data_IF_871483207584
#
_entry.id   IF_871483207584
#
_cell.length_a   1.000
_cell.length_b   1.000
_cell.length_c   1.000
_cell.angle_alpha   90.00
_cell.angle_beta   90.00
_cell.angle_gamma   90.00
#
_symmetry.space_group_name_H-M   'P 1'
#
loop_
_entity.id
_entity.type
_entity.pdbx_description
1 polymer ?
#
# COMPACT_ATOMS: atom_id res chain seq x y z
N UNK A 1 -29.65 -50.93 -28.49
CA UNK A 1 -28.38 -51.60 -28.25
C UNK A 1 -27.54 -50.71 -28.65
N UNK A 2 -26.49 -49.93 -28.14
CA UNK A 2 -25.68 -49.10 -28.44
C UNK A 2 -24.91 -49.07 -27.84
N UNK A 3 -23.52 -50.17 -28.57
CA UNK A 3 -21.93 -50.47 -27.40
C UNK A 3 -21.35 -49.14 -26.98
N UNK A 4 -21.59 -48.91 -25.93
CA UNK A 4 -20.48 -47.46 -24.91
C UNK A 4 -18.97 -48.16 -25.21
N UNK A 5 -17.82 -47.83 -25.90
CA UNK A 5 -16.54 -47.99 -25.88
C UNK A 5 -16.06 -48.03 -24.74
N UNK A 6 -15.22 -48.30 -23.86
CA UNK A 6 -14.64 -47.64 -22.52
C UNK A 6 -13.17 -47.22 -22.94
N UNK A 7 -13.30 -46.00 -21.98
CA UNK A 7 -11.65 -44.98 -22.55
C UNK A 7 -10.81 -45.95 -21.61
N UNK A 8 -9.38 -45.92 -22.10
CA UNK A 8 -8.52 -46.83 -21.36
C UNK A 8 -7.66 -45.65 -21.00
N UNK A 9 -7.25 -45.36 -19.70
CA UNK A 9 -6.34 -44.76 -19.08
C UNK A 9 -5.07 -44.76 -19.33
N UNK A 10 -3.83 -44.27 -20.00
CA UNK A 10 -2.84 -44.49 -20.54
C UNK A 10 -1.79 -43.80 -18.73
N UNK A 11 -1.22 -44.80 -18.47
CA UNK A 11 -0.53 -44.19 -17.04
C UNK A 11 1.03 -43.11 -17.77
N UNK A 12 1.28 -42.00 -17.40
CA UNK A 12 1.95 -40.93 -17.47
C UNK A 12 3.47 -41.46 -16.93
N UNK A 13 3.77 -41.93 -17.56
CA UNK A 13 5.42 -42.63 -17.42
C UNK A 13 6.06 -41.19 -17.40
N UNK A 14 6.36 -40.59 -16.09
CA UNK A 14 7.58 -39.73 -16.14
C UNK A 14 9.55 -40.20 -16.27
N UNK A 15 10.25 -39.96 -17.49
CA UNK A 15 11.28 -40.17 -17.04
C UNK A 15 11.77 -40.14 -15.84
N UNK A 16 12.84 -40.85 -15.13
CA UNK A 16 13.81 -40.68 -13.83
C UNK A 16 14.75 -39.24 -14.51
N UNK A 17 14.60 -38.31 -13.43
CA UNK A 17 16.42 -37.09 -14.24
C UNK A 17 17.72 -38.21 -14.13
N UNK A 18 18.01 -38.01 -14.37
CA UNK A 18 19.34 -38.54 -14.73
C UNK A 18 20.73 -38.28 -13.63
N UNK A 19 21.73 -38.96 -13.39
CA UNK A 19 22.92 -39.22 -12.74
C UNK A 19 23.42 -37.65 -12.61
N UNK A 20 24.10 -36.89 -11.75
CA UNK A 20 24.43 -35.83 -11.81
C UNK A 20 26.19 -36.02 -11.88
N UNK A 21 26.35 -35.71 -12.51
CA UNK A 21 28.26 -35.90 -13.42
C UNK A 21 28.63 -35.14 -12.35
N UNK A 22 29.67 -35.16 -11.35
CA UNK A 22 30.36 -34.53 -10.11
C UNK A 22 31.47 -33.61 -11.39
N UNK A 23 32.05 -34.10 -12.57
CA UNK A 23 32.80 -33.36 -13.32
C UNK A 23 32.49 -32.67 -14.13
N UNK A 24 31.32 -31.60 -13.88
CA UNK A 24 30.63 -30.99 -15.25
C UNK A 24 31.76 -29.36 -14.66
N UNK A 25 32.18 -28.51 -15.65
CA UNK A 25 32.92 -27.49 -14.97
C UNK A 25 32.17 -26.29 -14.92
N UNK A 26 32.71 -25.62 -13.51
CA UNK A 26 32.24 -24.52 -12.84
C UNK A 26 32.22 -23.15 -13.55
N UNK A 27 31.28 -22.31 -13.87
CA UNK A 27 31.17 -21.48 -14.61
C UNK A 27 31.33 -20.11 -13.46
N UNK A 28 32.50 -20.23 -13.57
CA UNK A 28 33.02 -18.95 -12.44
C UNK A 28 32.04 -17.81 -12.11
N UNK A 29 31.98 -17.09 -11.44
CA UNK A 29 31.62 -16.01 -10.65
C UNK A 29 32.94 -14.60 -11.34
N UNK A 30 31.74 -13.41 -11.87
CA UNK A 30 32.29 -12.11 -11.94
C UNK A 30 32.92 -11.49 -10.94
N UNK A 31 34.09 -11.65 -10.83
CA UNK A 31 34.85 -10.77 -9.48
C UNK A 31 34.44 -9.22 -9.72
N UNK A 32 34.09 -8.26 -9.54
CA UNK A 32 34.11 -7.38 -9.68
C UNK A 32 34.94 -6.53 -8.67
N UNK A 33 36.19 -6.13 -9.73
CA UNK A 33 37.30 -5.30 -8.93
C UNK A 33 37.01 -3.99 -8.51
N UNK A 34 37.19 -3.66 -7.08
CA UNK A 34 36.90 -1.97 -6.93
C UNK A 34 37.85 -1.32 -7.20
N UNK A 35 37.59 0.38 -8.13
CA UNK A 35 39.01 0.85 -8.61
C UNK A 35 39.74 0.98 -6.94
N UNK A 36 40.74 0.87 -7.20
CA UNK A 36 42.01 1.42 -6.48
C UNK A 36 41.95 2.80 -6.25
N UNK A 37 41.46 3.67 -5.62
CA UNK A 37 41.54 5.08 -5.41
C UNK A 37 43.33 5.11 -5.04
N UNK A 38 44.16 5.74 -5.42
CA UNK A 38 45.73 6.22 -5.18
C UNK A 38 45.36 7.23 -3.90
N UNK A 39 46.48 6.86 -2.86
CA UNK A 39 46.63 7.80 -1.88
C UNK A 39 46.64 9.02 -2.22
N UNK A 40 45.87 10.17 -1.90
CA UNK A 40 46.51 11.47 -2.00
C UNK A 40 47.45 12.15 -1.14
N UNK A 41 48.44 12.84 -1.54
CA UNK A 41 49.63 12.99 -0.97
C UNK A 41 49.21 14.00 -0.17
N UNK A 42 50.45 14.00 1.29
CA UNK A 42 50.00 14.95 2.50
C UNK A 42 50.69 16.11 2.17
N UNK A 43 49.98 17.55 2.03
CA UNK A 43 50.80 18.38 2.15
C UNK A 43 50.27 19.33 3.38
N UNK A 44 51.76 19.35 3.72
CA UNK A 44 52.42 19.98 4.86
C UNK A 44 51.89 20.93 5.42
N UNK A 45 50.95 21.90 6.53
CA UNK A 45 50.71 22.75 6.59
C UNK A 45 52.13 23.69 7.39
N UNK A 46 52.46 25.00 7.10
CA UNK A 46 53.60 25.73 7.56
C UNK A 46 52.92 26.67 8.56
N UNK A 47 53.66 26.58 9.53
CA UNK A 47 53.69 28.06 10.58
C UNK A 47 52.55 28.88 11.64
N UNK A 48 52.22 28.80 12.19
CA UNK A 48 51.50 29.90 12.78
C UNK A 48 49.99 30.56 13.06
N UNK A 49 49.23 29.83 13.74
CA UNK A 49 47.69 30.27 13.92
C UNK A 49 46.82 29.50 15.46
N UNK A 50 46.64 30.15 16.23
CA UNK A 50 46.09 29.14 17.62
C UNK A 50 44.87 28.74 17.29
N UNK A 51 45.03 27.36 18.08
CA UNK A 51 43.94 26.50 18.35
C UNK A 51 42.01 26.57 18.16
N UNK A 52 41.14 26.46 17.79
CA UNK A 52 39.89 26.22 17.93
C UNK A 52 39.74 25.00 18.74
N UNK A 53 39.11 24.21 19.62
CA UNK A 53 38.95 22.96 19.93
C UNK A 53 37.92 22.26 19.19
N UNK A 54 38.27 21.28 18.43
CA UNK A 54 37.37 20.33 17.99
C UNK A 54 37.47 19.40 18.73
N UNK A 55 36.02 18.03 18.67
CA UNK A 55 36.22 16.83 20.07
C UNK A 55 36.76 15.86 18.74
N UNK A 56 37.04 14.72 19.58
CA UNK A 56 37.62 13.43 18.85
C UNK A 56 36.78 12.19 18.13
N UNK A 57 37.02 12.09 17.17
CA UNK A 57 35.99 10.80 16.53
C UNK A 57 36.52 9.57 16.82
N UNK A 58 34.97 8.58 17.02
CA UNK A 58 35.46 7.37 17.34
C UNK A 58 36.08 6.33 16.59
N UNK A 59 36.71 5.52 17.27
CA UNK A 59 38.10 4.75 16.20
C UNK A 59 37.31 3.16 15.27
N UNK A 60 37.47 3.11 14.07
CA UNK A 60 37.03 1.79 13.76
C UNK A 60 38.00 0.63 13.97
N UNK A 61 37.40 -0.26 14.58
CA UNK A 61 37.55 -1.45 14.98
C UNK A 61 37.42 -2.53 13.29
N UNK A 62 38.59 -3.23 13.66
CA UNK A 62 38.70 -4.07 12.26
C UNK A 62 38.64 -5.75 12.93
N UNK A 63 37.45 -6.73 12.62
CA UNK A 63 37.57 -8.06 12.77
C UNK A 63 37.99 -8.94 11.27
N UNK A 64 39.25 -9.48 11.18
CA UNK A 64 39.40 -10.44 10.57
C UNK A 64 38.98 -11.92 10.70
N UNK A 65 38.14 -12.29 9.72
CA UNK A 65 38.19 -13.95 10.21
C UNK A 65 37.97 -14.93 8.61
N UNK A 66 38.79 -15.70 8.73
CA UNK A 66 39.35 -16.88 7.24
C UNK A 66 38.78 -18.00 7.98
N UNK A 67 37.69 -18.78 6.42
CA UNK A 67 37.66 -19.99 6.77
C UNK A 67 35.80 -20.64 6.33
N UNK A 68 36.05 -21.29 5.33
CA UNK A 68 34.73 -22.10 5.44
C UNK A 68 35.09 -23.90 5.35
N UNK A 69 34.05 -24.51 5.63
CA UNK A 69 32.88 -24.82 5.20
C UNK A 69 31.63 -25.44 6.32
N UNK A 70 30.38 -25.74 6.27
CA UNK A 70 29.58 -26.49 6.58
C UNK A 70 28.64 -26.77 7.26
N UNK A 71 26.77 -26.33 7.35
CA UNK A 71 25.41 -27.03 7.95
C UNK A 71 25.48 -25.89 9.08
N UNK A 72 24.76 -24.94 9.28
CA UNK A 72 23.88 -24.21 10.14
C UNK A 72 22.83 -24.23 10.09
N UNK A 73 21.67 -24.43 10.34
CA UNK A 73 20.26 -23.81 10.57
C UNK A 73 20.01 -21.89 10.33
N UNK A 74 19.17 -21.69 9.73
CA UNK A 74 18.65 -20.06 9.96
C UNK A 74 18.78 -19.69 11.25
N UNK A 75 19.90 -19.20 11.82
CA UNK A 75 20.16 -18.09 12.84
C UNK A 75 19.05 -17.28 12.86
N UNK A 76 17.89 -16.76 13.31
CA UNK A 76 17.03 -15.58 14.21
C UNK A 76 17.73 -14.21 14.30
N UNK A 77 18.77 -14.02 14.18
CA UNK A 77 19.34 -12.83 14.48
C UNK A 77 19.94 -12.09 13.24
N UNK A 78 19.94 -12.37 11.88
CA UNK A 78 19.65 -11.58 10.60
C UNK A 78 18.69 -11.19 10.59
N UNK A 79 17.67 -10.98 10.90
CA UNK A 79 16.22 -10.40 10.71
C UNK A 79 16.66 -9.00 11.23
N UNK A 80 16.68 -8.04 9.78
CA UNK A 80 16.55 -6.50 10.11
C UNK A 80 15.79 -6.57 11.15
N UNK A 81 15.72 -5.61 12.34
CA UNK A 81 15.02 -5.20 13.46
C UNK A 81 13.38 -4.89 12.97
N UNK A 82 12.91 -5.59 13.40
CA UNK A 82 11.19 -5.38 12.91
C UNK A 82 11.22 -4.50 13.63
N UNK A 83 10.19 -3.24 12.46
CA UNK A 83 10.17 -1.81 12.47
C UNK A 83 9.62 -1.25 14.06
N UNK A 84 10.46 -0.61 14.85
CA UNK A 84 10.33 -0.82 16.19
C UNK A 84 8.98 0.45 16.19
N UNK A 85 7.60 0.02 16.78
CA UNK A 85 7.02 1.43 16.53
C UNK A 85 7.28 2.64 17.22
N UNK A 86 7.22 3.36 15.79
CA UNK A 86 7.56 4.67 15.33
C UNK A 86 8.64 5.20 14.79
N UNK A 87 9.03 3.93 13.92
CA UNK A 87 9.92 4.04 12.36
C UNK A 87 9.54 3.86 11.27
N UNK A 88 9.36 4.88 9.95
CA UNK A 88 9.26 4.42 8.80
C UNK A 88 10.52 3.23 8.25
N UNK A 89 9.60 2.38 7.11
CA UNK A 89 10.19 1.43 6.42
C UNK A 89 11.15 1.94 6.14
N UNK A 90 12.69 1.73 5.43
CA UNK A 90 13.46 1.89 4.69
C UNK A 90 12.85 2.46 3.49
N UNK A 91 13.10 3.51 2.93
CA UNK A 91 13.01 4.00 1.60
C UNK A 91 13.94 3.95 1.03
N UNK A 92 14.36 3.78 -0.31
CA UNK A 92 15.17 3.89 -1.11
C UNK A 92 15.90 5.74 -1.16
N UNK A 93 16.74 5.29 -0.64
CA UNK A 93 17.14 7.53 -0.75
C UNK A 93 16.76 7.87 0.14
N UNK A 94 16.72 7.28 1.70
CA UNK A 94 16.11 7.24 2.85
C UNK A 94 17.12 6.95 4.06
N UNK A 95 18.11 7.77 5.20
CA UNK A 95 18.39 6.78 6.04
C UNK A 95 17.35 5.92 6.74
N UNK A 96 17.63 4.81 6.81
CA UNK A 96 16.78 4.10 7.46
C UNK A 96 17.10 4.44 9.40
N UNK A 97 15.58 4.33 9.36
CA UNK A 97 15.30 5.20 11.22
C UNK A 97 14.85 6.35 11.44
N UNK A 98 14.56 7.04 10.13
CA UNK A 98 13.72 8.35 10.46
C UNK A 98 12.72 8.12 11.20
N UNK A 99 12.53 9.10 12.56
CA UNK A 99 11.32 9.44 13.31
C UNK A 99 9.84 9.87 12.75
N UNK A 100 8.90 9.47 12.30
CA UNK A 100 7.96 9.65 12.40
C UNK A 100 7.51 11.50 12.44
N UNK A 101 7.72 12.08 11.26
CA UNK A 101 7.48 13.50 11.36
C UNK A 101 9.10 14.14 10.89
N UNK A 102 10.13 13.85 10.50
CA UNK A 102 11.65 13.95 10.16
C UNK A 102 10.94 15.02 8.80
N UNK A 103 11.23 15.86 8.27
CA UNK A 103 11.27 16.32 7.21
C UNK A 103 11.94 15.66 6.04
N UNK A 104 11.53 14.72 5.89
CA UNK A 104 11.85 14.10 4.86
C UNK A 104 12.24 14.82 3.37
N UNK A 105 13.38 14.74 2.49
CA UNK A 105 13.21 15.34 1.12
C UNK A 105 11.95 14.78 0.21
N UNK A 106 11.37 15.95 -0.33
CA UNK A 106 9.86 15.33 -0.79
C UNK A 106 10.14 14.28 -1.82
N UNK A 107 9.66 12.33 -1.41
CA UNK A 107 9.77 11.66 -2.20
C UNK A 107 9.54 11.70 -3.82
N UNK A 108 10.20 11.15 -4.92
CA UNK A 108 9.52 10.93 -6.01
C UNK A 108 8.01 11.36 -6.03
N UNK A 109 7.61 11.12 -6.92
CA UNK A 109 6.16 11.69 -7.10
C UNK A 109 5.41 9.74 -7.53
N UNK A 110 6.09 8.87 -7.82
CA UNK A 110 5.87 7.56 -7.80
C UNK A 110 5.76 6.79 -6.73
N UNK A 111 6.60 7.31 -5.91
CA UNK A 111 7.37 6.73 -4.80
C UNK A 111 6.25 7.03 -3.29
N UNK A 112 6.28 5.66 -2.31
CA UNK A 112 4.68 6.33 -1.38
C UNK A 112 5.82 7.10 -0.36
N UNK A 113 5.34 8.49 0.28
CA UNK A 113 5.60 8.95 1.20
C UNK A 113 5.30 8.77 2.63
N UNK A 114 6.07 7.96 3.25
CA UNK A 114 6.27 7.93 4.86
C UNK A 114 6.11 8.71 5.52
N UNK A 115 5.37 8.98 6.10
CA UNK A 115 5.33 10.65 7.24
C UNK A 115 4.99 11.69 6.56
N UNK A 116 3.95 11.79 5.18
CA UNK A 116 3.49 12.72 4.76
C UNK A 116 2.86 13.39 5.48
N UNK A 117 2.47 14.93 5.23
CA UNK A 117 1.38 15.77 6.10
C UNK A 117 0.28 15.93 5.46
N UNK A 118 -0.93 16.81 6.08
CA UNK A 118 -2.03 16.58 5.48
C UNK A 118 -2.36 17.39 4.11
N UNK A 119 -1.75 18.34 4.17
CA UNK A 119 -1.58 19.31 2.69
C UNK A 119 -1.09 18.69 1.63
N UNK A 120 0.61 18.19 1.61
CA UNK A 120 0.77 17.44 0.83
C UNK A 120 0.10 16.15 0.11
N UNK A 121 -1.04 15.47 0.73
CA UNK A 121 -1.54 14.05 0.93
C UNK A 121 -2.64 14.54 -0.19
N UNK A 122 -2.87 15.98 0.02
CA UNK A 122 -3.90 16.48 -0.52
C UNK A 122 -3.49 16.50 -2.26
N UNK A 123 -2.66 17.56 -2.49
CA UNK A 123 -1.35 17.89 -3.40
C UNK A 123 -1.22 16.68 -3.88
N UNK A 124 -0.78 15.40 -3.45
CA UNK A 124 -0.61 14.41 -4.57
C UNK A 124 -1.83 13.61 -5.07
N UNK A 125 -2.99 13.93 -4.14
CA UNK A 125 -4.10 13.35 -4.66
C UNK A 125 -4.78 13.82 -5.97
N UNK A 126 -4.35 14.98 -6.11
CA UNK A 126 -4.70 15.63 -7.24
C UNK A 126 -3.93 15.46 -8.48
N UNK A 127 -2.26 15.46 -8.07
CA UNK A 127 -1.63 15.60 -8.86
C UNK A 127 -1.69 13.77 -9.58
N UNK A 128 -1.96 13.29 -8.92
CA UNK A 128 -1.88 11.31 -9.05
C UNK A 128 -3.46 11.19 -9.56
N UNK A 129 -4.05 12.11 -10.31
CA UNK A 129 -5.77 12.08 -10.56
C UNK A 129 -5.81 10.58 -11.31
N UNK A 130 -5.31 10.35 -12.32
CA UNK A 130 -5.69 8.95 -12.96
C UNK A 130 -4.60 7.95 -12.42
N UNK A 131 -3.92 7.80 -11.98
CA UNK A 131 -2.53 7.26 -11.66
C UNK A 131 -3.27 6.15 -10.90
N UNK A 132 -3.16 5.03 -11.76
CA UNK A 132 -3.54 3.45 -10.70
C UNK A 132 -2.13 3.07 -10.37
N UNK A 133 -1.03 2.92 -11.11
CA UNK A 133 0.78 2.73 -11.04
C UNK A 133 1.28 3.39 -9.57
N UNK A 134 1.90 2.44 -9.12
CA UNK A 134 3.44 2.91 -7.84
C UNK A 134 2.41 2.55 -6.64
N UNK A 135 2.72 3.13 -6.11
CA UNK A 135 2.07 3.12 -4.36
C UNK A 135 1.82 4.36 -3.72
N UNK A 136 0.83 4.23 -2.48
CA UNK A 136 0.60 5.16 -1.15
C UNK A 136 0.68 4.94 -0.09
N UNK A 137 1.22 5.65 0.40
CA UNK A 137 1.26 5.11 2.05
C UNK A 137 0.44 4.94 2.96
N UNK A 138 0.18 4.26 4.47
CA UNK A 138 -1.03 4.64 4.81
C UNK A 138 -1.24 6.03 5.41
N UNK A 139 -0.23 7.24 5.55
CA UNK A 139 -0.09 8.43 6.23
C UNK A 139 -1.22 9.08 4.55
N UNK A 140 -0.77 9.03 3.24
CA UNK A 140 -0.88 9.61 2.38
C UNK A 140 -2.62 9.11 1.63
N UNK A 141 -2.90 7.80 2.23
CA UNK A 141 -4.24 7.21 2.02
C UNK A 141 -4.98 8.15 3.18
N UNK A 142 -5.12 8.10 4.46
CA UNK A 142 -5.82 8.01 5.46
C UNK A 142 -5.91 9.67 5.60
N UNK A 143 -4.88 10.34 5.30
CA UNK A 143 -5.28 11.69 4.97
C UNK A 143 -6.09 12.40 4.33
N UNK A 144 -5.98 11.84 3.32
CA UNK A 144 -6.84 12.13 1.61
C UNK A 144 -8.45 11.67 2.34
N UNK A 145 -8.49 10.64 2.84
CA UNK A 145 -9.82 9.80 3.23
C UNK A 145 -10.81 11.08 4.32
N UNK A 146 -9.44 11.61 5.58
CA UNK A 146 -9.87 12.80 6.04
C UNK A 146 -10.72 14.18 5.48
N UNK A 147 -9.32 14.23 4.49
CA UNK A 147 -10.09 15.63 3.60
C UNK A 147 -11.70 14.95 2.66
N UNK A 148 -11.90 14.16 2.66
CA UNK A 148 -13.07 13.68 1.79
C UNK A 148 -14.12 13.56 2.87
N UNK A 149 -13.60 13.23 3.74
CA UNK A 149 -14.93 13.35 4.86
C UNK A 149 -15.25 14.27 4.97
N UNK A 150 -14.21 15.69 5.28
CA UNK A 150 -14.50 16.92 5.94
C UNK A 150 -15.53 17.64 4.78
N UNK A 151 -14.87 17.68 2.98
CA UNK A 151 -15.87 18.23 2.13
C UNK A 151 -16.93 17.41 2.55
N UNK A 152 -17.27 16.01 2.24
CA UNK A 152 -18.69 15.37 2.30
C UNK A 152 -19.47 15.79 3.68
N UNK A 153 -18.86 16.13 4.72
CA UNK A 153 -19.38 16.82 5.74
C UNK A 153 -20.11 18.39 5.91
N UNK A 154 -18.94 18.99 4.92
CA UNK A 154 -19.47 20.48 4.19
C UNK A 154 -21.03 20.72 3.31
N UNK A 155 -20.46 19.42 2.50
CA UNK A 155 -21.68 19.52 1.35
C UNK A 155 -22.97 18.62 2.04
N UNK A 156 -22.79 17.88 3.26
CA UNK A 156 -24.31 17.86 4.01
C UNK A 156 -24.99 18.57 4.65
N UNK A 157 -23.78 19.99 5.24
CA UNK A 157 -24.72 20.76 5.49
C UNK A 157 -25.12 22.02 4.76
N UNK A 158 -24.66 21.99 3.87
CA UNK A 158 -25.07 23.03 2.74
C UNK A 158 -26.36 22.65 1.93
N UNK A 159 -26.55 21.48 2.24
CA UNK A 159 -27.98 21.12 1.45
C UNK A 159 -29.30 20.87 2.10
N UNK A 160 -28.95 21.49 3.21
CA UNK A 160 -30.12 21.61 4.03
C UNK A 160 -30.22 23.24 3.96
N UNK A 161 -29.21 24.04 3.59
CA UNK A 161 -29.98 25.16 3.14
C UNK A 161 -30.26 26.01 2.07
N UNK A 162 -29.92 24.77 0.99
CA UNK A 162 -30.89 25.28 -0.32
C UNK A 162 -30.12 23.36 -1.41
N UNK A 163 -31.21 23.26 -1.85
CA UNK A 163 -31.34 22.33 -3.11
C UNK A 163 -30.02 22.20 -4.06
N UNK A 164 -29.79 23.46 -4.04
CA UNK A 164 -28.70 23.11 -5.34
C UNK A 164 -27.30 22.88 -4.80
N UNK A 165 -27.27 22.86 -3.64
CA UNK A 165 -26.06 21.95 -3.48
C UNK A 165 -25.88 20.24 -3.46
N UNK A 166 -27.16 20.00 -3.79
CA UNK A 166 -27.05 18.60 -4.34
C UNK A 166 -26.82 18.03 -5.53
N UNK A 167 -26.85 19.47 -6.07
CA UNK A 167 -26.82 19.26 -7.77
C UNK A 167 -24.80 19.38 -7.83
N UNK A 168 -24.11 20.33 -7.04
CA UNK A 168 -22.98 20.61 -6.39
C UNK A 168 -22.23 19.09 -6.06
N UNK A 169 -22.97 18.54 -5.00
CA UNK A 169 -22.64 17.31 -4.68
C UNK A 169 -21.99 15.97 -5.47
N UNK A 170 -23.27 15.74 -6.39
CA UNK A 170 -23.23 15.05 -7.35
C UNK A 170 -22.13 15.36 -8.34
N UNK A 171 -21.92 16.30 -8.69
CA UNK A 171 -20.62 16.91 -9.58
C UNK A 171 -19.18 16.50 -9.00
N UNK A 172 -19.28 16.75 -7.87
CA UNK A 172 -18.43 16.61 -6.67
C UNK A 172 -18.10 15.35 -6.83
N UNK A 173 -19.29 14.35 -6.50
CA UNK A 173 -18.92 13.16 -6.17
C UNK A 173 -18.03 12.47 -7.52
N UNK A 174 -19.30 12.85 -9.00
CA UNK A 174 -18.00 12.03 -9.77
C UNK A 174 -16.94 12.92 -10.02
N UNK A 175 -16.04 14.14 -9.77
CA UNK A 175 -15.19 14.31 -10.42
C UNK A 175 -14.46 13.68 -9.23
N UNK A 176 -14.51 13.25 -8.02
CA UNK A 176 -13.45 12.55 -7.49
C UNK A 176 -13.57 11.06 -7.29
N UNK A 177 -14.56 10.91 -8.04
CA UNK A 177 -14.54 8.91 -8.27
C UNK A 177 -13.52 8.68 -8.69
N UNK A 178 -12.56 8.82 -9.98
CA UNK A 178 -11.83 8.14 -10.39
C UNK A 178 -10.04 8.56 -9.81
N UNK A 179 -10.07 9.89 -9.05
CA UNK A 179 -8.81 9.69 -7.93
C UNK A 179 -9.06 9.29 -6.72
N UNK A 180 -10.14 8.78 -6.47
CA UNK A 180 -10.78 7.98 -5.01
C UNK A 180 -10.18 6.34 -5.32
N UNK A 181 -10.58 5.94 -6.58
CA UNK A 181 -10.64 4.57 -6.80
C UNK A 181 -8.75 4.14 -7.49
N UNK A 182 -8.25 5.50 -8.17
CA UNK A 182 -6.67 5.43 -7.94
C UNK A 182 -6.17 5.36 -7.01
N UNK A 183 -6.57 6.12 -6.17
CA UNK A 183 -5.67 6.13 -4.49
C UNK A 183 -5.98 4.83 -3.64
N UNK A 184 -7.05 4.83 -4.03
CA UNK A 184 -7.70 3.02 -3.22
C UNK A 184 -6.70 1.92 -3.64
N UNK A 185 -6.05 1.96 -5.09
CA UNK A 185 -5.73 0.70 -6.08
C UNK A 185 -4.34 1.23 -5.54
N UNK A 186 -3.45 2.17 -5.58
CA UNK A 186 -1.90 2.45 -4.91
C UNK A 186 -1.91 2.52 -3.23
N UNK A 187 -2.94 2.60 -2.51
CA UNK A 187 -2.87 1.53 -1.16
C UNK A 187 -2.73 0.04 -0.63
N UNK A 188 -3.35 -0.49 -1.67
CA UNK A 188 -3.54 -1.83 -2.24
C UNK A 188 -2.23 -2.80 -2.51
N UNK A 189 -1.62 -2.11 -3.20
CA UNK A 189 -0.77 -1.75 -4.11
C UNK A 189 0.76 -1.87 -2.92
N UNK A 190 0.28 -0.88 -2.05
CA UNK A 190 1.66 -0.33 -0.96
C UNK A 190 1.46 -1.72 0.10
N UNK A 191 0.59 -2.92 0.29
CA UNK A 191 0.38 -3.47 0.71
C UNK A 191 0.27 -5.08 -0.18
N UNK A 192 0.98 -4.87 -1.14
CA UNK A 192 1.81 -5.90 -1.80
C UNK A 192 0.14 -7.01 -2.58
N UNK A 193 -0.97 -6.46 -2.38
CA UNK A 193 -1.90 -6.85 -2.70
C UNK A 193 -2.21 -6.03 -4.45
N UNK A 194 -3.04 -7.21 -5.18
CA UNK A 194 -3.17 -6.36 -6.69
C UNK A 194 -4.80 -5.51 -6.32
N UNK A 195 -4.57 -4.74 -7.25
CA UNK A 195 -5.81 -3.86 -7.71
C UNK A 195 -7.04 -4.28 -7.38
N UNK A 196 -7.35 -4.91 -7.83
CA UNK A 196 -8.64 -5.84 -7.70
C UNK A 196 -8.79 -5.79 -6.29
N UNK A 197 -8.06 -5.93 -5.25
CA UNK A 197 -8.75 -6.39 -3.87
C UNK A 197 -9.76 -5.10 -3.55
N UNK A 198 -9.33 -3.85 -4.17
CA UNK A 198 -10.32 -2.18 -4.17
C UNK A 198 -11.91 -3.13 -4.02
N UNK A 199 -12.18 -4.03 -5.23
CA UNK A 199 -13.66 -4.26 -5.60
C UNK A 199 -14.37 -4.56 -4.18
N UNK A 200 -13.76 -5.29 -3.65
CA UNK A 200 -14.83 -5.94 -2.53
C UNK A 200 -15.42 -4.91 -1.46
N UNK A 201 -14.41 -3.87 -0.87
CA UNK A 201 -15.18 -3.09 -0.17
C UNK A 201 -16.31 -2.19 -0.59
N UNK A 202 -15.76 -1.60 -1.94
CA UNK A 202 -16.67 -0.82 -2.60
C UNK A 202 -17.91 -1.73 -3.34
N UNK A 203 -17.68 -3.07 -3.47
CA UNK A 203 -19.00 -3.91 -3.91
C UNK A 203 -19.71 -4.28 -2.57
N UNK A 204 -19.05 -4.18 -1.41
CA UNK A 204 -20.24 -4.21 -0.22
C UNK A 204 -20.78 -2.91 0.02
N UNK A 205 -20.37 -1.60 -0.16
CA UNK A 205 -20.60 -0.64 0.30
C UNK A 205 -22.07 -0.51 -0.84
N UNK A 206 -21.51 -0.54 -2.46
CA UNK A 206 -23.11 -0.11 -3.53
C UNK A 206 -24.09 -1.46 -2.88
N UNK A 207 -23.71 -2.45 -2.29
CA UNK A 207 -24.80 -3.67 -2.41
C UNK A 207 -25.53 -3.04 -1.49
N UNK A 208 -25.08 -2.40 -0.67
CA UNK A 208 -25.71 -1.76 1.02
C UNK A 208 -26.60 -0.82 0.25
N UNK A 209 -26.12 0.06 -0.59
CA UNK A 209 -26.91 1.23 -0.50
C UNK A 209 -27.38 1.09 -1.64
N UNK A 210 -28.00 0.16 -2.29
CA UNK A 210 -28.68 0.03 -3.26
C UNK A 210 -30.12 -0.92 -2.43
N UNK A 211 -29.70 -2.13 -1.42
CA UNK A 211 -30.72 -2.27 0.09
C UNK A 211 -31.63 -1.06 0.05
N UNK A 212 -30.67 0.02 1.05
CA UNK A 212 -31.19 0.99 1.86
C UNK A 212 -31.99 1.76 0.88
N UNK A 213 -31.69 2.07 -0.31
CA UNK A 213 -32.84 2.77 -1.04
C UNK A 213 -33.40 2.68 -1.31
N UNK A 214 -33.62 1.15 -2.41
CA UNK A 214 -34.94 0.39 -2.73
C UNK A 214 -35.92 -0.06 -1.42
N UNK A 215 -35.16 -0.53 -0.28
CA UNK A 215 -36.37 -0.58 1.35
C UNK A 215 -36.29 1.19 1.66
N UNK A 216 -36.00 1.96 1.37
CA UNK A 216 -36.44 3.54 1.47
C UNK A 216 -37.13 3.96 1.04
N UNK A 217 -37.15 4.10 -0.50
CA UNK A 217 -38.69 4.09 -1.76
C UNK A 217 -39.93 3.11 -1.35
N UNK A 218 -40.15 1.88 -0.82
CA UNK A 218 -40.96 1.32 -0.11
C UNK A 218 -41.48 1.46 1.05
N UNK A 219 -40.52 1.70 2.02
CA UNK A 219 -41.15 2.34 3.26
C UNK A 219 -42.38 3.66 3.23
N UNK A 220 -41.30 4.37 1.92
CA UNK A 220 -41.90 5.51 1.98
C UNK A 220 -43.27 5.73 1.46
N UNK A 221 -43.05 4.93 0.06
CA UNK A 221 -44.57 4.65 -0.79
C UNK A 221 -45.13 4.10 -0.16
N UNK A 222 -44.99 2.89 0.69
CA UNK A 222 -45.94 2.02 2.38
C UNK A 222 -46.91 2.87 2.84
N UNK A 223 -46.03 3.78 3.76
CA UNK A 223 -46.34 4.93 4.37
C UNK A 223 -47.45 6.04 3.81
N UNK A 224 -47.27 6.27 2.69
CA UNK A 224 -47.78 7.22 1.93
C UNK A 224 -49.34 6.35 1.50
N UNK A 225 -49.67 5.25 1.56
CA UNK A 225 -50.56 4.31 0.61
C UNK A 225 -51.27 4.10 1.72
N UNK A 226 -50.61 4.02 3.21
CA UNK A 226 -51.51 3.05 4.45
C UNK A 226 -51.05 2.13 4.70
N UNK A 227 -50.21 1.73 3.69
CA UNK A 227 -49.54 0.08 3.87
C UNK A 227 -48.50 -0.34 5.36
N UNK A 228 -48.94 -0.62 6.74
CA UNK A 228 -47.98 -0.97 7.77
C UNK A 228 -47.16 -2.17 7.38
N UNK A 229 -47.46 -3.12 6.30
CA UNK A 229 -46.59 -4.22 6.00
C UNK A 229 -45.39 -4.06 5.19
N UNK A 230 -45.70 -2.90 4.30
CA UNK A 230 -44.92 -2.07 3.10
C UNK A 230 -43.96 -1.11 4.10
N UNK A 231 -44.57 -0.46 5.33
CA UNK A 231 -43.02 0.03 5.63
C UNK A 231 -42.85 -0.88 6.77
N UNK A 232 -43.47 -1.72 7.62
CA UNK A 232 -42.15 -2.48 8.17
C UNK A 232 -41.12 -3.46 7.89
N UNK A 233 -41.75 -3.84 6.20
CA UNK A 233 -40.63 -4.27 5.46
C UNK A 233 -39.58 -3.37 4.84
N UNK A 234 -40.05 -2.04 4.25
CA UNK A 234 -39.20 -0.96 4.05
C UNK A 234 -38.00 -0.86 5.28
N UNK A 235 -38.52 -0.66 6.73
CA UNK A 235 -37.31 -0.44 7.72
C UNK A 235 -36.88 -1.76 7.91
N UNK A 236 -37.20 -2.66 7.97
CA UNK A 236 -36.27 -3.98 7.81
C UNK A 236 -34.80 -4.35 6.98
N UNK A 237 -35.46 -3.71 5.57
CA UNK A 237 -34.65 -3.63 4.46
C UNK A 237 -33.39 -2.58 4.79
N UNK A 238 -33.92 -1.34 5.61
CA UNK A 238 -33.14 -0.51 5.65
C UNK A 238 -32.07 -0.62 6.80
N UNK A 239 -32.38 -1.54 7.61
CA UNK A 239 -31.56 -2.26 8.49
C UNK A 239 -30.76 -3.17 8.15
N UNK A 240 -30.56 -4.03 7.22
CA UNK A 240 -29.94 -4.93 6.75
C UNK A 240 -29.07 -4.21 5.81
N UNK A 241 -29.39 -3.60 5.40
CA UNK A 241 -28.30 -2.66 4.12
C UNK A 241 -27.73 -2.00 5.08
N UNK A 242 -28.23 -1.26 5.47
CA UNK A 242 -26.83 -0.44 6.80
C UNK A 242 -25.83 -1.67 7.78
N UNK A 243 -26.68 -2.85 7.83
CA UNK A 243 -25.24 -3.63 8.50
C UNK A 243 -24.25 -3.90 7.50
N UNK A 244 -24.71 -4.44 5.90
CA UNK A 244 -24.32 -4.95 4.90
C UNK A 244 -23.09 -3.41 4.95
N UNK A 245 -23.21 -2.10 4.87
CA UNK A 245 -22.27 -1.11 4.83
C UNK A 245 -21.70 -1.19 5.79
N UNK A 246 -22.34 -1.58 7.08
CA UNK A 246 -21.13 -1.31 8.38
C UNK A 246 -19.97 -2.81 8.16
N UNK A 247 -20.37 -3.97 7.50
CA UNK A 247 -19.40 -4.93 7.52
C UNK A 247 -18.52 -4.47 5.88
N UNK A 248 -19.22 -3.40 5.01
CA UNK A 248 -18.18 -3.34 4.04
C UNK A 248 -16.86 -2.06 4.22
N UNK A 249 -17.87 -1.23 5.35
CA UNK A 249 -16.78 -0.27 6.07
C UNK A 249 -15.58 -0.73 7.08
N UNK A 250 -16.07 -1.64 7.94
CA UNK A 250 -15.10 -2.70 8.73
C UNK A 250 -13.82 -3.35 7.81
N UNK A 251 -14.50 -4.13 6.68
CA UNK A 251 -13.83 -4.29 5.10
C UNK A 251 -12.64 -3.37 4.59
N UNK A 252 -13.46 -2.15 4.63
CA UNK A 252 -12.18 -1.18 4.10
C UNK A 252 -11.20 -1.07 4.85
N UNK A 253 -11.52 -0.84 6.25
CA UNK A 253 -10.72 -0.56 7.11
C UNK A 253 -9.44 -1.25 7.35
N UNK A 254 -9.74 -2.09 7.68
CA UNK A 254 -8.88 -3.75 7.81
C UNK A 254 -8.27 -3.90 6.31
N UNK A 255 -8.60 -3.58 4.86
CA UNK A 255 -7.83 -3.34 3.98
C UNK A 255 -6.81 -2.74 3.77
N UNK A 256 -7.36 -1.25 4.36
CA UNK A 256 -6.69 -0.42 3.92
C UNK A 256 -5.60 -0.10 5.02
N UNK A 257 -6.25 -0.09 6.15
CA UNK A 257 -4.91 -0.40 7.38
C UNK A 257 -3.99 -1.44 7.73
N UNK A 258 -3.63 -2.27 6.73
CA UNK A 258 -2.78 -3.09 6.53
C UNK A 258 -1.30 -2.69 6.46
N UNK A 259 -0.28 -3.39 6.98
CA UNK A 259 1.07 -3.05 6.90
C UNK A 259 1.34 -3.07 5.56
N UNK A 260 2.46 -1.79 5.68
CA UNK A 260 3.21 -1.69 3.90
C UNK A 260 4.25 -3.08 3.72
N UNK A 261 4.14 -3.07 2.45
CA UNK A 261 5.70 -4.83 2.65
C UNK A 261 6.41 -3.86 1.17
N UNK A 262 7.43 -4.23 1.91
CA UNK A 262 8.77 -3.89 0.71
C UNK A 262 8.14 -4.55 -0.45
N UNK A 263 8.15 -6.01 -1.27
CA UNK A 263 7.94 -6.55 -1.67
C UNK A 263 6.12 -5.59 -2.91
N UNK A 264 6.01 -4.99 -2.04
CA UNK A 264 5.22 -3.67 -3.04
C UNK A 264 5.70 -3.02 -3.79
N UNK A 265 6.93 -2.98 -3.88
CA UNK A 265 7.82 -2.25 -5.00
C UNK A 265 8.23 -2.86 -6.46
N UNK A 266 7.32 -4.27 -6.40
CA UNK A 266 7.23 -4.43 -8.10
C UNK A 266 5.93 -3.46 -8.83
N UNK A 267 5.00 -3.34 -7.83
CA UNK A 267 4.09 -2.33 -8.60
C UNK A 267 4.70 -0.68 -8.42
N UNK A 268 6.02 -0.28 -8.67
CA UNK A 268 6.59 0.91 -8.54
C UNK A 268 6.39 0.84 -10.47
N UNK A 269 6.53 2.32 -11.00
CA UNK A 269 6.45 2.26 -12.74
C UNK A 269 8.34 2.07 -12.66
N UNK A 270 8.30 0.75 -13.74
CA UNK A 270 9.80 0.87 -14.52
C UNK A 270 9.95 2.39 -15.09
N UNK A 271 11.13 2.85 -14.30
CA UNK A 271 11.83 4.20 -15.32
C UNK A 271 12.20 3.60 -16.57
#
# INVERSE_FOLDING_TARGET
MHLRRPFRRIPRVYPAPAPVDPTAATYGTPTYEAPTVPPVPATTPAYGAPMANVPPAPAASYTTSTGLPYAGTPSYDQMPPAAAPGYAPAQPGMPVGAPYGATAAEPPINMPWYGIDFVNAIKRFFIKYATFSGRASRGEFWWVMLFLFLVSFVFNMLTRASSFFNVLSAIWGLAILVPQIALAVRRVHDANLPGGWVALPYGIEVLGALVMTFSTISAVTSGLSGSSGGVGGGMAGILIGSLIMLAGAVTAIVLFAKQSDPQGARFDARQ
#
